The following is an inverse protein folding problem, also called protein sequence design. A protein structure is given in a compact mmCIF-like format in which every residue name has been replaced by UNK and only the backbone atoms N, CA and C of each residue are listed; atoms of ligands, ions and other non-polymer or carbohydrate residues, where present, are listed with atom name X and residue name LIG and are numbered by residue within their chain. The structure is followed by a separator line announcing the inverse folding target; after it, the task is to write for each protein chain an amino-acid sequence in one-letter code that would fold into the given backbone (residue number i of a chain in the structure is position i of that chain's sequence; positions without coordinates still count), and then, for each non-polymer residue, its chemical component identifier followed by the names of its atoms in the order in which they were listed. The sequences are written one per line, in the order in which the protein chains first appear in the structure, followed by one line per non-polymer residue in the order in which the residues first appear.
data_IF_202625951532
#
_entry.id   IF_202625951532
#
_cell.length_a   1.000
_cell.length_b   1.000
_cell.length_c   1.000
_cell.angle_alpha   90.00
_cell.angle_beta   90.00
_cell.angle_gamma   90.00
#
_symmetry.space_group_name_H-M   'P 1'
#
loop_
_entity.id
_entity.type
_entity.pdbx_description
1 polymer ?
#
# COMPACT_ATOMS: atom_id res chain seq x y z
N UNK A 1 4.03 13.52 35.32
CA UNK A 1 3.50 12.69 34.44
C UNK A 1 3.03 11.41 34.87
N UNK A 2 2.33 10.17 35.06
CA UNK A 2 2.43 9.14 35.98
C UNK A 2 2.86 8.20 34.94
N UNK A 3 3.68 6.83 34.90
CA UNK A 3 4.12 6.27 34.33
C UNK A 3 3.01 5.07 34.15
N UNK A 4 1.84 5.15 34.73
CA UNK A 4 0.72 4.19 34.48
C UNK A 4 0.02 4.91 33.49
N UNK A 5 -0.34 5.91 33.18
CA UNK A 5 -0.70 6.20 32.24
C UNK A 5 0.11 6.56 31.15
N UNK A 6 0.96 7.27 30.85
CA UNK A 6 1.40 6.96 29.80
C UNK A 6 1.38 5.57 28.85
N UNK A 7 1.75 4.61 29.88
CA UNK A 7 1.81 3.05 29.05
C UNK A 7 -0.05 2.61 28.59
N UNK A 8 -0.83 3.47 29.43
CA UNK A 8 -2.07 2.83 28.97
C UNK A 8 -2.41 3.50 28.02
N UNK A 9 -2.43 4.75 26.95
CA UNK A 9 -2.10 5.22 26.33
C UNK A 9 -1.46 4.49 24.73
N UNK A 10 -0.40 4.27 25.18
CA UNK A 10 0.48 4.18 24.03
C UNK A 10 0.42 2.05 23.79
N UNK A 11 -0.39 1.63 24.93
CA UNK A 11 -0.09 -0.05 24.32
C UNK A 11 -1.37 -0.05 23.05
N UNK A 12 -2.98 0.50 23.05
CA UNK A 12 -3.78 0.58 22.50
C UNK A 12 -3.19 1.30 20.58
N UNK A 13 -2.44 2.30 20.87
CA UNK A 13 -1.94 2.84 19.55
C UNK A 13 -0.55 2.08 19.20
N UNK A 14 -0.18 1.46 19.54
CA UNK A 14 1.44 0.67 19.24
C UNK A 14 0.41 -0.86 18.62
N UNK A 15 -0.45 -1.45 19.23
CA UNK A 15 -1.57 -2.27 19.02
C UNK A 15 -2.27 -2.19 17.45
N UNK A 16 -2.98 -0.95 17.36
CA UNK A 16 -3.57 -0.56 16.15
C UNK A 16 -2.01 -0.41 15.06
N UNK A 17 -1.12 0.24 15.00
CA UNK A 17 -0.16 0.12 13.90
C UNK A 17 0.31 -0.92 13.57
N UNK A 18 0.16 -2.35 14.11
CA UNK A 18 0.37 -3.41 13.87
C UNK A 18 -0.68 -4.44 12.86
N UNK A 19 -2.05 -3.89 13.45
CA UNK A 19 -3.32 -4.12 12.74
C UNK A 19 -3.07 -3.45 11.17
N UNK A 20 -2.68 -2.26 11.19
CA UNK A 20 -2.27 -1.84 10.02
C UNK A 20 -1.17 -1.99 8.79
N UNK A 21 -0.11 -2.95 9.75
CA UNK A 21 0.74 -3.63 9.26
C UNK A 21 -0.29 -4.70 8.44
N UNK A 22 -1.40 -4.96 7.47
CA UNK A 22 -1.56 -6.16 7.06
C UNK A 22 -0.37 -6.47 5.71
N UNK A 23 0.55 -7.64 6.48
CA UNK A 23 1.92 -8.49 5.81
C UNK A 23 0.20 -9.06 5.17
N UNK A 24 0.31 -8.68 3.79
CA UNK A 24 -0.23 -9.46 2.72
C UNK A 24 0.75 -10.06 2.33
N UNK A 25 0.82 -11.78 1.80
CA UNK A 25 1.71 -12.36 1.26
C UNK A 25 2.02 -11.21 0.08
N UNK A 26 2.70 -10.43 0.52
CA UNK A 26 3.50 -9.44 -0.95
C UNK A 26 4.42 -10.25 -1.23
N UNK A 27 4.92 -10.77 -2.49
CA UNK A 27 5.71 -11.40 -3.13
C UNK A 27 7.27 -10.40 -2.75
N UNK A 28 6.55 -9.26 -2.32
CA UNK A 28 8.43 -8.06 -2.82
C UNK A 28 8.23 -7.72 -1.11
N UNK A 29 7.63 -8.29 -0.33
CA UNK A 29 7.69 -8.19 0.94
C UNK A 29 7.19 -6.59 1.52
N UNK A 30 6.61 -5.83 0.78
CA UNK A 30 5.86 -4.61 1.01
C UNK A 30 5.30 -4.15 -0.09
N UNK A 31 4.41 -3.20 0.05
CA UNK A 31 3.86 -2.15 -1.18
C UNK A 31 5.08 -1.58 -2.48
N UNK A 32 4.48 -2.11 -4.09
CA UNK A 32 6.16 -1.79 -4.77
C UNK A 32 4.57 -0.47 -6.08
N UNK A 33 5.94 0.21 -6.23
CA UNK A 33 5.05 1.45 -6.92
C UNK A 33 5.74 1.05 -8.73
N UNK A 34 4.93 1.40 -9.47
CA UNK A 34 5.07 0.78 -11.05
C UNK A 34 5.19 2.48 -11.04
N UNK A 35 6.50 3.11 -11.11
CA UNK A 35 6.87 4.39 -11.97
C UNK A 35 6.27 4.57 -13.60
N UNK A 36 6.23 3.61 -14.46
CA UNK A 36 5.62 4.22 -15.36
C UNK A 36 4.44 2.93 -16.22
N UNK A 37 3.52 3.42 -16.08
CA UNK A 37 2.14 2.77 -16.22
C UNK A 37 1.26 3.92 -17.50
N UNK A 38 1.80 2.83 -18.90
CA UNK A 38 0.62 3.47 -20.00
C UNK A 38 -0.83 3.25 -19.61
N UNK A 39 -1.42 4.40 -20.09
CA UNK A 39 -3.51 3.91 -19.78
C UNK A 39 -3.48 2.49 -20.93
N UNK A 40 -4.27 1.63 -20.78
CA UNK A 40 -4.39 0.86 -21.74
C UNK A 40 -6.58 0.87 -22.50
N UNK A 41 -6.20 0.37 -23.46
CA UNK A 41 -7.85 0.51 -23.49
C UNK A 41 -9.30 0.76 -23.02
N UNK A 42 -9.03 -0.57 -21.93
CA UNK A 42 -9.60 -1.17 -21.09
C UNK A 42 -8.96 -0.61 -19.09
N UNK A 43 -9.78 -0.37 -18.42
CA UNK A 43 -8.98 -0.08 -17.09
C UNK A 43 -9.20 -1.15 -16.55
N UNK A 44 -9.48 -2.52 -16.54
CA UNK A 44 -9.90 -3.59 -15.69
C UNK A 44 -8.05 -4.07 -16.61
N UNK A 45 -8.17 -3.96 -17.63
CA UNK A 45 -7.01 -4.48 -17.97
C UNK A 45 -5.44 -3.79 -17.56
N UNK A 46 -5.61 -2.59 -16.98
CA UNK A 46 -4.78 -2.04 -16.14
C UNK A 46 -4.29 -2.59 -14.84
N UNK A 47 -5.70 -2.53 -13.81
CA UNK A 47 -5.59 -3.72 -12.95
C UNK A 47 -4.66 -5.34 -12.89
N UNK A 48 -5.40 -5.92 -14.09
CA UNK A 48 -5.20 -7.23 -14.39
C UNK A 48 -3.60 -6.93 -14.04
N UNK A 49 -2.84 -6.75 -14.88
CA UNK A 49 -1.42 -6.25 -15.17
C UNK A 49 -0.70 -5.85 -13.52
N UNK A 50 -1.25 -4.83 -12.76
CA UNK A 50 -0.63 -4.73 -11.67
C UNK A 50 -0.95 -5.57 -10.86
N UNK A 51 -2.02 -6.59 -10.74
CA UNK A 51 -2.03 -7.79 -10.05
C UNK A 51 -1.33 -8.89 -10.61
N UNK A 52 -0.93 -9.25 -11.90
CA UNK A 52 0.17 -10.09 -12.46
C UNK A 52 1.26 -9.64 -12.23
N UNK A 53 1.91 -8.69 -11.68
CA UNK A 53 3.51 -8.53 -11.12
C UNK A 53 3.63 -7.68 -9.61
N UNK A 54 2.41 -8.20 -9.46
CA UNK A 54 2.18 -7.93 -7.75
C UNK A 54 2.35 -6.14 -7.20
N UNK A 55 2.00 -5.77 -8.33
CA UNK A 55 2.58 -3.59 -8.02
C UNK A 55 1.04 -3.41 -7.30
N UNK A 56 1.53 -2.59 -5.97
CA UNK A 56 -0.04 -1.87 -5.01
C UNK A 56 -0.26 -0.45 -6.07
N UNK A 57 0.79 0.32 -6.30
CA UNK A 57 0.54 1.58 -6.84
C UNK A 57 1.05 1.68 -8.30
N UNK A 58 0.67 2.56 -9.15
CA UNK A 58 1.32 3.11 -10.50
C UNK A 58 0.92 4.46 -10.42
N UNK A 59 2.17 5.19 -11.25
CA UNK A 59 2.24 6.32 -12.02
C UNK A 59 1.89 6.50 -13.22
N UNK A 60 0.16 6.98 -13.47
CA UNK A 60 -0.18 6.65 -14.87
C UNK A 60 0.15 7.97 -15.59
N UNK A 61 0.49 7.50 -16.45
CA UNK A 61 0.90 8.26 -17.82
C UNK A 61 -0.47 8.73 -18.85
N UNK A 62 -0.88 9.72 -19.06
CA UNK A 62 -1.81 10.36 -19.47
C UNK A 62 -0.87 10.93 -20.75
N UNK A 63 -1.81 11.20 -21.85
CA UNK A 63 -1.64 11.80 -23.20
C UNK A 63 -0.93 13.14 -22.71
N UNK A 64 0.03 13.54 -23.70
CA UNK A 64 0.64 14.80 -23.26
C UNK A 64 -0.83 15.86 -23.91
N UNK A 65 -0.51 17.20 -23.47
CA UNK A 65 -1.45 17.88 -24.35
C UNK A 65 -0.79 18.81 -25.71
#
# INVERSE_FOLDING_TARGET
MQRRTFLQTILPAAAASRCLAAKDDQPWGGPVLDTHLHLRPDPDSCLTHMQGCGVTNAVLLTRAA
#
